data_IF_244530511657
#
_entry.id   IF_244530511657
#
_cell.length_a   1.000
_cell.length_b   1.000
_cell.length_c   1.000
_cell.angle_alpha   90.00
_cell.angle_beta   90.00
_cell.angle_gamma   90.00
#
_symmetry.space_group_name_H-M   'P 1'
#
loop_
_entity.id
_entity.type
_entity.pdbx_description
1 polymer ?
#
# COMPACT_ATOMS: atom_id res chain seq x y z
N UNK A 1 19.07 -6.60 3.21
CA UNK A 1 18.31 -7.37 4.27
C UNK A 1 17.27 -7.72 3.90
N UNK A 2 15.90 -8.70 3.62
CA UNK A 2 14.66 -9.19 3.77
C UNK A 2 13.89 -7.82 4.43
N UNK A 3 14.37 -7.13 5.41
CA UNK A 3 13.44 -6.26 6.41
C UNK A 3 13.89 -4.77 6.22
N UNK A 4 14.53 -4.31 5.28
CA UNK A 4 15.01 -3.18 4.70
C UNK A 4 14.09 -3.20 3.42
N UNK A 5 14.30 -4.42 2.97
CA UNK A 5 13.44 -4.41 1.24
C UNK A 5 11.60 -3.98 2.04
N UNK A 6 10.88 -4.87 2.76
CA UNK A 6 9.84 -4.28 3.29
C UNK A 6 9.27 -3.00 3.53
N UNK A 7 10.60 -2.38 4.50
CA UNK A 7 9.80 -0.77 4.92
C UNK A 7 10.79 0.01 3.41
N UNK A 8 11.43 -0.17 2.60
CA UNK A 8 11.64 0.74 1.99
C UNK A 8 10.45 0.63 0.42
N UNK A 9 9.55 -0.54 0.76
CA UNK A 9 8.25 -0.67 -0.34
C UNK A 9 7.03 -0.04 0.25
N UNK A 10 7.02 -0.21 1.87
CA UNK A 10 6.10 0.61 2.90
C UNK A 10 6.39 2.35 2.80
N UNK A 11 7.58 2.88 2.69
CA UNK A 11 7.65 4.26 2.21
C UNK A 11 7.16 4.50 1.21
N UNK A 12 7.44 4.04 0.05
CA UNK A 12 7.03 4.33 -1.07
C UNK A 12 5.28 4.36 -0.94
N UNK A 13 4.74 3.34 -0.39
CA UNK A 13 3.34 3.12 -0.49
C UNK A 13 2.98 4.71 0.45
N UNK A 14 3.38 4.84 1.58
CA UNK A 14 2.65 6.36 2.13
C UNK A 14 3.40 7.60 1.63
N UNK A 15 4.04 7.69 0.67
CA UNK A 15 4.28 9.09 -0.38
C UNK A 15 3.07 9.11 -1.22
N UNK A 16 3.04 7.88 -1.96
CA UNK A 16 2.02 7.62 -2.46
C UNK A 16 0.43 8.12 -1.95
N UNK A 17 0.10 7.58 -1.06
CA UNK A 17 -1.00 7.95 -0.26
C UNK A 17 -1.14 9.25 0.16
N UNK A 18 -0.23 10.21 0.46
CA UNK A 18 0.61 11.49 0.60
C UNK A 18 0.32 12.49 -0.43
N UNK A 19 0.79 12.54 -1.67
CA UNK A 19 0.69 12.86 -2.78
C UNK A 19 -0.49 12.78 -4.02
N UNK A 20 -0.35 11.40 -4.05
CA UNK A 20 -1.25 10.83 -5.12
C UNK A 20 -2.90 10.86 -4.65
N UNK A 21 -3.00 10.41 -3.46
CA UNK A 21 -4.10 10.21 -3.02
C UNK A 21 -4.91 8.51 -3.05
N UNK A 22 -3.63 7.60 -3.90
CA UNK A 22 -4.22 6.20 -4.25
C UNK A 22 -2.93 5.54 -3.87
N UNK A 23 -2.50 4.28 -3.35
CA UNK A 23 -1.35 3.38 -3.41
C UNK A 23 -1.45 2.88 -4.84
N UNK A 24 0.05 2.21 -5.24
CA UNK A 24 -0.24 1.01 -6.27
C UNK A 24 -0.17 -0.33 -5.20
N UNK A 25 -1.86 -1.26 -5.41
CA UNK A 25 -1.58 -2.76 -5.06
C UNK A 25 -0.34 -3.25 -5.15
N UNK A 26 0.57 -3.31 -4.13
CA UNK A 26 2.03 -4.41 -4.58
C UNK A 26 1.58 -5.52 -4.81
N UNK A 27 0.67 -6.20 -4.57
CA UNK A 27 0.10 -7.45 -5.44
C UNK A 27 0.03 -7.57 -7.11
N UNK A 28 -0.78 -6.51 -7.09
CA UNK A 28 -1.69 -6.80 -8.71
C UNK A 28 -1.31 -5.61 -9.49
N UNK A 29 -0.58 -4.57 -8.97
CA UNK A 29 -0.41 -3.25 -9.99
C UNK A 29 -1.74 -2.33 -10.17
N UNK A 30 -2.83 -2.68 -9.76
CA UNK A 30 -3.86 -1.85 -9.70
C UNK A 30 -3.72 -0.28 -8.88
N UNK A 31 -4.83 0.20 -8.89
CA UNK A 31 -5.12 1.68 -8.07
C UNK A 31 -5.61 1.02 -6.84
N UNK A 32 -4.98 1.46 -5.76
CA UNK A 32 -5.87 1.14 -4.59
C UNK A 32 -6.11 2.19 -3.54
N UNK A 33 -7.55 2.70 -3.14
CA UNK A 33 -7.77 3.77 -2.22
C UNK A 33 -6.69 3.48 -0.82
N UNK A 34 -5.79 4.26 -0.74
CA UNK A 34 -5.20 4.10 1.01
C UNK A 34 -5.48 3.86 2.13
N UNK A 35 -7.12 4.36 2.39
CA UNK A 35 -7.74 4.12 3.62
C UNK A 35 -8.63 2.67 3.08
N UNK A 36 -8.99 2.23 1.79
CA UNK A 36 -9.54 0.72 1.91
C UNK A 36 -8.45 -0.51 2.64
N UNK A 37 -9.38 -1.24 3.21
CA UNK A 37 -9.15 -2.53 3.75
C UNK A 37 -8.51 -3.46 2.93
N UNK A 38 -9.12 -3.85 1.83
CA UNK A 38 -8.03 -4.29 0.28
C UNK A 38 -8.28 -4.03 -1.04
N UNK A 39 -7.77 -4.58 -1.28
CA UNK A 39 -7.97 -4.22 -2.77
C UNK A 39 -8.72 -4.58 -3.96
N UNK A 40 -9.34 -4.02 -4.40
CA UNK A 40 -11.09 -4.16 -5.14
C UNK A 40 -10.90 -4.90 -6.38
N UNK A 41 -9.80 -4.98 -6.85
CA UNK A 41 -8.99 -5.73 -7.90
C UNK A 41 -8.86 -6.96 -7.81
N UNK A 42 -7.82 -7.50 -6.35
CA UNK A 42 -7.26 -9.13 -6.21
C UNK A 42 -7.51 -9.29 -4.80
N UNK A 43 -8.29 -8.70 -4.13
CA UNK A 43 -8.34 -8.36 -2.31
C UNK A 43 -7.30 -9.04 -1.87
N UNK A 44 -5.96 -8.62 -2.23
CA UNK A 44 -4.71 -8.28 -1.60
C UNK A 44 -5.62 -7.29 -0.20
N UNK A 45 -4.65 -7.86 0.84
CA UNK A 45 -4.73 -6.98 2.47
C UNK A 45 -4.31 -5.26 1.85
N UNK A 46 -4.81 -4.30 2.39
CA UNK A 46 -3.88 -3.04 2.31
C UNK A 46 -2.97 -2.81 3.12
N UNK A 47 -1.53 -2.75 3.13
CA UNK A 47 -0.37 -2.64 4.04
C UNK A 47 -0.59 -1.57 5.08
N UNK A 48 -1.00 -0.45 4.20
CA UNK A 48 -1.17 0.96 5.04
C UNK A 48 -2.45 0.54 6.14
N UNK A 49 -3.44 0.57 5.73
CA UNK A 49 -4.41 -0.33 6.66
C UNK A 49 -3.88 -1.28 7.97
N UNK A 50 -3.43 -2.35 7.72
CA UNK A 50 -2.96 -3.28 8.01
C UNK A 50 -2.03 -3.49 9.32
N UNK A 51 -0.86 -2.10 8.87
CA UNK A 51 -0.16 -1.36 9.68
C UNK A 51 -0.37 -0.51 10.83
N UNK A 52 -1.78 0.08 9.99
CA UNK A 52 -2.44 1.33 10.55
C UNK A 52 -1.34 2.14 10.50
N UNK A 53 -1.39 2.82 10.20
CA UNK A 53 -0.75 4.47 9.10
C UNK A 53 -1.87 4.97 8.42
N UNK A 54 -2.83 4.64 8.14
CA UNK A 54 -4.13 5.03 8.04
C UNK A 54 -5.30 4.48 8.59
#
# INVERSE_FOLDING_TARGET
>A
MRMEEELEELIELLEQAAEEGVITCPRCGAPLEPDAERCGECGFPNPLVELGFI
#
